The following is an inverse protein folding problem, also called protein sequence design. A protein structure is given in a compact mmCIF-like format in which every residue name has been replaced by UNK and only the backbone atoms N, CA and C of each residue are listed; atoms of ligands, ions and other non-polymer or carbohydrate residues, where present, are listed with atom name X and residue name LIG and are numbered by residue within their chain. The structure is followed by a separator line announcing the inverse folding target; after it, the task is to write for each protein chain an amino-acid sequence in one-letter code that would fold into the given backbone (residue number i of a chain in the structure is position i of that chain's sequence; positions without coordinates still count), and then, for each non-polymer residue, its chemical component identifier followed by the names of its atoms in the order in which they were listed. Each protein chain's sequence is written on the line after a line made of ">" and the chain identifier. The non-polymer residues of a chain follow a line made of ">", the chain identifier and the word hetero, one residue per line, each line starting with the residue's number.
data_IF_515442351210
#
_entry.id   IF_515442351210
#
_cell.length_a   1.000
_cell.length_b   1.000
_cell.length_c   1.000
_cell.angle_alpha   90.00
_cell.angle_beta   90.00
_cell.angle_gamma   90.00
#
_symmetry.space_group_name_H-M   'P 1'
#
loop_
_entity.id
_entity.type
_entity.pdbx_description
1 polymer ?
#
# COMPACT_ATOMS: atom_id res chain seq x y z
N UNK A 1 19.85 -15.55 15.51
CA UNK A 1 19.17 -14.25 15.17
C UNK A 1 18.32 -13.62 16.23
N UNK A 2 17.28 -14.82 16.88
CA UNK A 2 16.15 -13.94 17.53
C UNK A 2 16.73 -13.45 19.09
N UNK A 3 18.16 -13.88 19.33
CA UNK A 3 18.45 -13.38 20.45
C UNK A 3 19.32 -12.13 20.49
N UNK A 4 19.29 -11.33 18.86
CA UNK A 4 20.11 -10.24 18.64
C UNK A 4 19.11 -9.10 18.50
N UNK A 5 19.85 -8.11 17.68
CA UNK A 5 18.80 -7.20 17.37
C UNK A 5 17.39 -7.77 16.91
N UNK A 6 17.22 -8.42 16.37
CA UNK A 6 16.45 -8.70 15.57
C UNK A 6 14.51 -8.84 16.64
N UNK A 7 15.36 -9.49 18.03
CA UNK A 7 14.37 -10.05 19.14
C UNK A 7 13.83 -8.71 20.04
N UNK A 8 15.05 -7.19 19.72
CA UNK A 8 14.73 -6.11 20.19
C UNK A 8 13.22 -5.43 19.43
N UNK A 9 13.70 -5.41 18.23
CA UNK A 9 12.78 -4.65 17.16
C UNK A 9 11.51 -5.02 16.39
N UNK A 10 11.64 -6.62 16.61
CA UNK A 10 10.00 -7.64 15.97
C UNK A 10 9.78 -8.20 16.89
N UNK A 11 8.28 -7.69 17.29
CA UNK A 11 7.65 -8.64 18.43
C UNK A 11 7.10 -9.87 17.97
N UNK A 12 7.13 -10.43 16.84
CA UNK A 12 7.10 -11.80 16.51
C UNK A 12 6.61 -12.10 14.64
N UNK A 13 6.34 -13.33 14.50
CA UNK A 13 6.00 -14.22 13.25
C UNK A 13 4.86 -14.21 13.18
N UNK A 14 4.38 -14.97 14.89
CA UNK A 14 3.10 -15.27 14.84
C UNK A 14 2.46 -14.67 15.67
N UNK A 15 0.68 -14.68 15.69
CA UNK A 15 -0.30 -13.93 16.44
C UNK A 15 0.13 -13.90 17.69
N UNK A 16 0.04 -15.23 18.54
CA UNK A 16 0.73 -15.42 20.29
C UNK A 16 2.17 -14.72 20.61
N UNK A 17 2.94 -14.73 19.52
CA UNK A 17 4.00 -13.81 20.02
C UNK A 17 3.92 -12.80 20.23
N UNK A 18 3.42 -12.07 18.95
CA UNK A 18 3.09 -10.56 18.84
C UNK A 18 2.24 -10.19 20.24
N UNK A 19 0.99 -10.96 20.68
CA UNK A 19 0.10 -10.73 21.64
C UNK A 19 0.88 -10.69 22.95
N UNK A 20 1.87 -11.26 23.34
CA UNK A 20 2.45 -11.13 24.55
C UNK A 20 2.66 -9.92 24.54
N UNK A 21 3.78 -9.10 23.62
CA UNK A 21 4.44 -8.12 23.37
C UNK A 21 3.46 -6.75 23.38
N UNK A 22 2.04 -7.12 23.08
CA UNK A 22 0.88 -5.88 23.08
C UNK A 22 0.37 -6.51 24.49
N UNK A 23 0.15 -7.20 25.03
CA UNK A 23 -0.40 -7.40 26.64
C UNK A 23 0.94 -7.13 27.30
N UNK A 24 2.02 -6.91 27.27
CA UNK A 24 3.21 -6.21 28.12
C UNK A 24 2.99 -5.16 28.12
N UNK A 25 2.80 -3.89 26.89
CA UNK A 25 2.85 -2.91 26.49
C UNK A 25 1.81 -2.50 27.07
N UNK A 26 -0.04 -3.14 27.03
CA UNK A 26 -0.77 -2.25 27.57
C UNK A 26 -0.67 -2.87 29.09
N UNK A 27 0.03 -3.75 29.83
CA UNK A 27 0.03 -3.46 31.81
C UNK A 27 0.46 -1.54 31.39
N UNK A 28 1.63 -1.59 30.44
CA UNK A 28 1.97 -0.15 31.23
C UNK A 28 1.18 1.26 30.52
N UNK A 29 0.00 0.80 29.89
CA UNK A 29 -1.03 2.11 29.00
C UNK A 29 -0.12 2.34 27.69
N UNK A 30 0.41 1.58 27.22
CA UNK A 30 0.70 2.02 25.75
C UNK A 30 0.39 1.20 24.86
N UNK A 31 -0.45 1.91 24.02
CA UNK A 31 -0.68 1.36 22.85
C UNK A 31 0.30 0.89 21.54
N UNK A 32 -0.62 0.09 20.84
CA UNK A 32 0.22 -0.34 19.40
C UNK A 32 -0.17 0.10 18.21
N UNK A 33 0.94 0.21 17.11
CA UNK A 33 0.06 0.37 16.20
C UNK A 33 1.46 -1.31 15.08
N UNK A 34 0.20 -1.82 14.45
CA UNK A 34 0.99 -3.08 14.11
C UNK A 34 1.49 -3.19 12.78
N UNK A 35 3.05 -2.72 12.34
CA UNK A 35 3.71 -2.25 11.34
C UNK A 35 3.89 -3.63 10.58
N UNK A 36 3.43 -3.96 8.97
CA UNK A 36 3.73 -5.19 8.74
C UNK A 36 4.91 -5.03 7.74
N UNK A 37 6.20 -5.40 8.27
CA UNK A 37 7.48 -5.16 7.39
C UNK A 37 7.49 -5.70 6.42
N UNK A 38 6.55 -4.75 5.21
CA UNK A 38 7.20 -5.22 3.58
C UNK A 38 7.38 -3.93 3.08
N UNK A 39 8.68 -4.09 2.52
CA UNK A 39 9.11 -3.13 1.44
C UNK A 39 9.80 -3.78 -0.08
N UNK A 40 9.38 -3.17 -1.00
CA UNK A 40 9.55 -3.47 -2.37
C UNK A 40 10.74 -2.25 -2.91
N UNK A 41 12.26 -3.01 -3.00
CA UNK A 41 13.40 -2.39 -3.47
C UNK A 41 13.46 -2.36 -5.07
N UNK A 42 13.80 -1.29 -5.53
CA UNK A 42 14.06 -1.08 -7.16
C UNK A 42 15.42 -2.41 -7.42
N UNK A 43 16.06 -2.35 -6.35
CA UNK A 43 16.80 -3.69 -7.26
C UNK A 43 16.34 -4.97 -7.19
N UNK A 44 15.50 -5.52 -6.57
CA UNK A 44 14.23 -6.36 -7.28
C UNK A 44 13.66 -6.62 -7.74
N UNK A 45 13.50 -5.51 -8.22
CA UNK A 45 12.95 -5.53 -9.84
C UNK A 45 13.85 -5.99 -10.91
N UNK A 46 14.83 -5.40 -10.72
CA UNK A 46 16.07 -5.70 -11.99
C UNK A 46 16.32 -7.23 -11.70
N UNK A 47 16.86 -7.78 -11.19
CA UNK A 47 16.83 -9.27 -10.81
C UNK A 47 15.59 -10.04 -11.69
N UNK A 48 14.63 -10.15 -11.66
CA UNK A 48 13.31 -10.70 -11.91
C UNK A 48 13.24 -9.98 -13.97
N UNK A 49 13.90 -9.32 -14.16
CA UNK A 49 14.10 -9.19 -15.93
C UNK A 49 14.85 -10.00 -16.36
N UNK A 50 16.13 -10.45 -16.46
CA UNK A 50 16.73 -10.90 -16.84
C UNK A 50 16.59 -12.57 -17.34
N UNK A 51 15.73 -13.43 -16.85
CA UNK A 51 15.33 -14.69 -16.76
C UNK A 51 14.03 -14.97 -17.34
N UNK A 52 13.31 -14.18 -17.95
CA UNK A 52 11.95 -14.48 -18.84
C UNK A 52 11.62 -14.35 -19.73
N UNK A 53 11.93 -15.44 -20.47
CA UNK A 53 11.57 -15.57 -21.83
C UNK A 53 10.14 -15.23 -22.00
N UNK A 54 9.59 -14.70 -23.45
CA UNK A 54 8.31 -14.57 -24.06
C UNK A 54 7.78 -15.68 -23.77
N UNK A 55 6.64 -14.97 -23.04
CA UNK A 55 5.32 -16.54 -22.66
C UNK A 55 4.40 -15.31 -22.64
N UNK A 56 3.50 -15.45 -23.96
CA UNK A 56 2.38 -14.53 -24.02
C UNK A 56 1.08 -14.50 -23.08
N UNK A 57 0.98 -13.65 -21.91
CA UNK A 57 0.37 -13.28 -21.23
C UNK A 57 -1.25 -13.45 -21.80
N UNK A 58 -1.74 -14.49 -21.16
CA UNK A 58 -3.80 -14.72 -21.48
C UNK A 58 -4.13 -14.04 -20.43
N UNK A 59 -4.85 -13.17 -21.15
CA UNK A 59 -5.94 -12.29 -20.44
C UNK A 59 -7.44 -13.24 -20.30
N UNK A 60 -7.60 -13.58 -19.09
CA UNK A 60 -8.88 -14.28 -18.71
C UNK A 60 -9.12 -13.29 -17.73
N UNK A 61 -10.15 -12.97 -17.73
CA UNK A 61 -11.32 -11.87 -16.80
C UNK A 61 -12.50 -13.10 -16.80
N UNK A 62 -12.37 -13.30 -15.43
CA UNK A 62 -13.23 -14.05 -14.24
C UNK A 62 -14.09 -12.81 -13.13
N UNK A 63 -14.89 -13.30 -13.05
CA UNK A 63 -15.91 -12.23 -12.52
C UNK A 63 -16.05 -12.13 -10.72
N UNK A 64 -14.89 -12.62 -10.20
CA UNK A 64 -14.53 -13.18 -8.49
C UNK A 64 -13.26 -12.89 -8.55
N UNK A 65 -12.92 -11.46 -7.91
CA UNK A 65 -12.03 -11.73 -7.38
C UNK A 65 -10.64 -11.62 -7.60
N UNK A 66 -10.11 -12.05 -8.99
CA UNK A 66 -9.03 -12.01 -9.88
C UNK A 66 -8.11 -10.54 -10.29
N UNK A 67 -7.07 -10.12 -9.60
CA UNK A 67 -6.43 -9.06 -10.32
C UNK A 67 -5.69 -9.42 -11.30
N UNK A 68 -6.10 -8.27 -12.69
CA UNK A 68 -5.45 -8.79 -14.01
C UNK A 68 -3.68 -8.60 -13.75
N UNK A 69 -3.20 -9.60 -14.33
CA UNK A 69 -1.93 -9.37 -14.59
C UNK A 69 -1.27 -8.62 -15.45
N UNK A 70 -0.60 -7.46 -15.14
CA UNK A 70 -0.03 -6.56 -16.29
C UNK A 70 1.21 -6.81 -15.93
N UNK A 71 1.89 -7.16 -14.94
CA UNK A 71 3.31 -7.86 -14.76
C UNK A 71 3.81 -8.86 -14.05
N UNK A 72 4.80 -9.81 -14.03
CA UNK A 72 5.16 -11.23 -13.45
C UNK A 72 5.19 -10.92 -11.76
N UNK A 73 5.64 -9.57 -11.45
CA UNK A 73 5.60 -9.48 -10.06
C UNK A 73 4.17 -9.07 -9.30
N UNK A 74 3.30 -8.79 -9.93
CA UNK A 74 1.73 -8.91 -9.39
C UNK A 74 1.51 -9.45 -8.53
N UNK A 75 1.35 -10.66 -8.30
CA UNK A 75 0.99 -11.76 -7.36
C UNK A 75 1.71 -11.42 -6.20
N UNK A 76 3.01 -11.00 -5.92
CA UNK A 76 3.63 -10.65 -4.79
C UNK A 76 2.99 -9.40 -4.40
N UNK A 77 1.93 -8.36 -4.48
CA UNK A 77 1.47 -7.35 -4.30
C UNK A 77 0.15 -7.60 -3.63
N UNK A 78 -0.23 -8.60 -4.29
CA UNK A 78 -1.76 -9.46 -3.81
C UNK A 78 -1.23 -10.14 -2.63
N UNK A 79 -0.22 -10.84 -2.55
CA UNK A 79 -0.03 -11.37 -1.53
C UNK A 79 0.20 -10.42 -0.29
N UNK A 80 0.90 -8.90 -0.41
CA UNK A 80 1.11 -8.31 0.65
C UNK A 80 -0.14 -7.85 0.82
N UNK A 81 -1.59 -7.32 0.36
CA UNK A 81 -1.90 -6.96 0.06
C UNK A 81 -2.86 -7.68 1.34
N UNK A 82 -2.90 -9.36 0.96
CA UNK A 82 -3.57 -10.17 2.06
C UNK A 82 -2.88 -10.26 3.30
N UNK A 83 -1.63 -10.09 3.26
CA UNK A 83 -0.94 -10.09 4.92
C UNK A 83 -1.12 -8.27 5.33
N UNK A 84 -1.70 -7.45 4.64
CA UNK A 84 -2.14 -5.88 5.10
C UNK A 84 -3.39 -6.26 5.70
N UNK A 85 -4.50 -7.74 5.06
CA UNK A 85 -5.77 -7.48 5.69
C UNK A 85 -5.87 -8.69 6.73
N UNK A 86 -4.80 -9.31 6.89
CA UNK A 86 -4.46 -10.27 7.86
C UNK A 86 -3.73 -9.22 9.05
N UNK A 87 -3.03 -8.34 8.98
CA UNK A 87 -2.38 -7.69 10.17
C UNK A 87 -4.06 -6.85 10.82
N UNK A 88 -4.74 -6.19 9.92
CA UNK A 88 -5.81 -5.57 10.28
C UNK A 88 -6.41 -6.64 11.10
N UNK A 89 -6.54 -7.50 11.06
CA UNK A 89 -7.49 -8.72 11.60
C UNK A 89 -6.77 -8.91 13.26
N UNK A 90 -5.78 -9.18 13.18
CA UNK A 90 -4.83 -9.35 14.27
C UNK A 90 -4.65 -8.08 14.95
N UNK A 91 -4.47 -7.03 14.54
CA UNK A 91 -4.77 -6.01 14.88
C UNK A 91 -6.07 -5.30 16.29
N UNK A 92 -6.97 -5.71 15.22
CA UNK A 92 -8.55 -5.83 15.94
C UNK A 92 -8.53 -6.86 17.08
N UNK A 93 -8.06 -8.32 16.87
CA UNK A 93 -7.71 -9.23 17.92
C UNK A 93 -7.15 -8.71 19.55
N UNK A 94 -6.11 -8.17 19.01
CA UNK A 94 -5.28 -8.26 19.89
C UNK A 94 -5.54 -6.36 20.59
N UNK A 95 -6.03 -5.66 20.40
CA UNK A 95 -6.10 -4.10 20.47
C UNK A 95 -7.43 -3.58 20.34
N UNK A 96 -8.31 -4.74 20.20
CA UNK A 96 -9.99 -4.26 20.25
C UNK A 96 -10.68 -2.96 19.22
N UNK A 97 -11.01 -1.28 20.11
CA UNK A 97 -10.99 -0.24 19.53
C UNK A 97 -9.84 0.30 19.05
N UNK A 98 -8.56 -0.21 19.85
CA UNK A 98 -7.42 0.72 19.66
C UNK A 98 -6.67 0.24 18.10
N UNK A 99 -7.47 -0.69 17.77
CA UNK A 99 -6.85 -1.72 16.37
C UNK A 99 -6.13 -0.16 15.40
N UNK A 100 -4.80 -0.31 15.09
CA UNK A 100 -4.43 0.27 14.20
C UNK A 100 -3.16 0.07 13.60
N UNK A 101 -2.99 0.42 12.37
CA UNK A 101 -1.74 -0.55 11.41
C UNK A 101 -1.14 0.49 10.45
N UNK A 102 0.01 -0.04 10.33
CA UNK A 102 1.10 0.71 9.02
C UNK A 102 0.61 0.00 7.77
N UNK A 103 1.04 1.22 6.79
CA UNK A 103 0.88 0.64 5.22
C UNK A 103 1.89 1.29 4.54
N UNK A 104 2.75 0.66 3.59
CA UNK A 104 3.85 1.54 2.60
C UNK A 104 2.83 1.05 1.44
N UNK A 105 2.69 2.33 0.58
CA UNK A 105 2.26 2.06 -0.95
C UNK A 105 3.05 1.32 -1.55
N UNK A 106 4.29 1.26 -1.70
CA UNK A 106 5.61 0.56 -2.65
C UNK A 106 5.36 -0.92 -1.83
N UNK A 107 4.63 -1.58 -0.81
CA UNK A 107 4.51 -2.96 -0.92
C UNK A 107 3.24 -3.36 -2.03
N UNK A 108 2.56 -2.62 -2.74
CA UNK A 108 1.47 -2.87 -3.49
C UNK A 108 1.57 -2.27 -4.83
N UNK A 109 2.62 -2.59 -5.26
CA UNK A 109 2.56 -1.89 -6.55
C UNK A 109 4.45 -1.47 -6.87
N UNK A 110 4.96 -2.18 -7.96
CA UNK A 110 5.96 -1.32 -8.52
C UNK A 110 6.69 -0.26 -8.47
N UNK A 111 7.72 -0.23 -7.56
CA UNK A 111 8.87 0.90 -7.01
C UNK A 111 8.87 1.81 -8.50
N UNK A 112 8.96 2.03 -10.04
CA UNK A 112 9.17 1.98 -10.80
C UNK A 112 7.80 2.52 -11.42
N UNK A 113 6.71 2.11 -11.34
CA UNK A 113 5.31 2.25 -11.68
C UNK A 113 4.68 3.46 -10.61
N UNK A 114 4.85 3.22 -9.56
CA UNK A 114 4.92 4.44 -8.59
C UNK A 114 5.84 5.52 -8.58
N UNK A 115 6.61 5.49 -9.18
CA UNK A 115 8.04 6.92 -9.65
C UNK A 115 7.44 7.14 -10.97
N UNK A 116 7.17 6.65 -11.93
CA UNK A 116 6.49 7.31 -13.10
C UNK A 116 5.33 7.80 -12.82
N UNK A 117 3.96 7.57 -12.11
CA UNK A 117 3.12 8.04 -11.60
C UNK A 117 3.27 9.14 -10.74
N UNK A 118 4.44 9.35 -10.10
CA UNK A 118 5.06 10.79 -9.52
C UNK A 118 5.04 11.72 -10.07
N UNK A 119 6.07 11.70 -11.04
CA UNK A 119 6.35 12.32 -12.36
C UNK A 119 5.40 12.97 -12.76
N UNK A 120 4.58 12.02 -13.33
CA UNK A 120 3.30 12.41 -14.40
C UNK A 120 2.69 13.31 -13.00
N UNK A 121 2.59 13.41 -11.56
CA UNK A 121 2.02 14.13 -11.01
C UNK A 121 2.34 15.14 -10.10
N UNK A 122 3.50 15.31 -10.75
CA UNK A 122 4.56 16.55 -10.83
C UNK A 122 4.32 17.58 -11.42
N UNK A 123 4.33 16.72 -12.69
CA UNK A 123 4.07 17.82 -14.16
C UNK A 123 2.84 18.58 -14.33
N UNK A 124 2.15 17.95 -13.67
CA UNK A 124 0.40 18.65 -13.69
C UNK A 124 0.16 19.80 -12.94
N UNK A 125 1.10 20.72 -12.35
CA UNK A 125 0.63 22.01 -12.12
C UNK A 125 -0.65 22.60 -11.98
N UNK A 126 -2.50 21.92 -11.10
CA UNK A 126 -2.92 22.73 -11.03
C UNK A 126 -3.75 21.95 -10.12
N UNK A 127 -4.94 22.82 -9.35
CA UNK A 127 -6.00 22.16 -8.17
C UNK A 127 -7.27 21.42 -9.01
N UNK A 128 -7.01 20.28 -9.90
CA UNK A 128 -7.58 19.12 -10.34
C UNK A 128 -7.86 18.39 -9.34
N UNK A 129 -9.01 17.54 -8.89
CA UNK A 129 -9.44 16.73 -8.06
C UNK A 129 -8.38 15.31 -8.60
N UNK A 130 -7.61 14.60 -7.35
CA UNK A 130 -6.96 13.75 -7.73
C UNK A 130 -8.09 12.78 -8.73
N UNK A 131 -9.64 12.49 -8.39
CA UNK A 131 -10.32 12.09 -8.94
C UNK A 131 -10.36 12.22 -10.48
N UNK A 132 -10.56 13.68 -10.35
CA UNK A 132 -10.47 14.08 -12.33
C UNK A 132 -9.38 13.21 -12.69
N UNK A 133 -8.57 13.71 -12.13
CA UNK A 133 -6.86 13.26 -13.15
C UNK A 133 -7.31 11.42 -13.21
N UNK A 134 -7.38 10.89 -11.86
CA UNK A 134 -7.54 9.63 -12.27
C UNK A 134 -8.34 8.69 -13.12
N UNK A 135 -9.87 9.23 -12.80
CA UNK A 135 -10.93 8.61 -13.62
C UNK A 135 -10.62 9.54 -14.76
N UNK A 136 -9.50 10.31 -15.11
CA UNK A 136 -9.40 11.17 -16.62
C UNK A 136 -8.55 9.84 -17.11
N UNK A 137 -7.44 9.41 -16.62
CA UNK A 137 -6.67 8.79 -16.65
C UNK A 137 -7.13 6.97 -16.89
N UNK A 138 -8.50 7.08 -16.64
CA UNK A 138 -8.41 5.30 -16.53
C UNK A 138 -9.72 5.41 -17.40
N UNK A 139 -10.34 6.75 -17.92
CA UNK A 139 -11.19 6.63 -19.25
C UNK A 139 -10.48 7.42 -20.16
N UNK A 140 -9.76 8.11 -20.42
CA UNK A 140 -9.19 9.00 -21.57
C UNK A 140 -7.74 7.65 -22.11
N UNK A 141 -8.00 6.50 -22.84
CA UNK A 141 -7.13 6.08 -23.95
C UNK A 141 -5.75 7.13 -24.63
N UNK A 142 -6.33 8.18 -24.24
CA UNK A 142 -5.89 9.14 -25.62
C UNK A 142 -4.44 10.46 -25.25
N UNK A 143 -4.14 10.50 -23.90
CA UNK A 143 -2.81 11.54 -23.80
C UNK A 143 -1.56 10.85 -23.24
N UNK A 144 -1.97 9.62 -23.41
CA UNK A 144 -0.68 9.03 -22.21
C UNK A 144 0.63 8.69 -22.70
N UNK A 145 0.57 8.56 -24.13
CA UNK A 145 1.50 7.81 -25.44
C UNK A 145 2.99 8.19 -24.87
N UNK A 146 3.43 9.07 -23.86
CA UNK A 146 4.88 9.39 -23.56
C UNK A 146 5.19 9.27 -22.49
N UNK A 147 4.85 8.61 -21.48
CA UNK A 147 4.80 8.53 -19.85
C UNK A 147 5.02 6.94 -19.16
N UNK A 148 3.53 6.93 -19.10
CA UNK A 148 2.75 5.63 -18.64
C UNK A 148 2.24 4.22 -19.96
N UNK A 149 2.45 3.07 -19.79
CA UNK A 149 2.25 1.76 -20.55
C UNK A 149 0.75 1.72 -20.60
N UNK A 150 -0.11 1.04 -21.83
CA UNK A 150 -1.02 0.51 -21.06
C UNK A 150 -0.80 -0.73 -19.61
N UNK A 151 -0.33 -1.58 -19.74
CA UNK A 151 0.29 -2.18 -18.53
C UNK A 151 0.37 -1.47 -17.56
N UNK A 152 1.16 -0.33 -17.18
CA UNK A 152 1.77 0.07 -16.26
C UNK A 152 0.15 1.00 -15.79
N UNK A 153 -0.75 1.59 -16.70
CA UNK A 153 -1.87 1.95 -16.32
C UNK A 153 -2.50 1.09 -15.47
N UNK A 154 -2.76 -0.50 -15.72
CA UNK A 154 -3.30 -1.46 -15.34
C UNK A 154 -2.68 -1.72 -13.54
N UNK A 155 -1.25 -1.66 -13.79
CA UNK A 155 -1.11 -1.77 -12.59
C UNK A 155 -1.25 -0.57 -11.58
N UNK A 156 -1.69 0.44 -11.81
CA UNK A 156 -2.29 1.70 -11.33
C UNK A 156 -3.33 1.54 -10.82
N UNK A 157 -4.37 0.74 -11.63
CA UNK A 157 -5.22 0.17 -11.35
C UNK A 157 -5.67 -0.80 -9.95
N UNK A 158 -4.87 -1.85 -10.44
CA UNK A 158 -4.83 -2.53 -8.97
C UNK A 158 -4.17 -2.20 -7.97
N UNK A 159 -3.45 -1.69 -7.94
CA UNK A 159 -2.74 -0.34 -6.85
C UNK A 159 -3.79 -0.21 -5.61
N UNK A 160 -4.92 0.69 -6.87
CA UNK A 160 -5.78 1.49 -5.92
C UNK A 160 -6.79 0.09 -5.59
N UNK A 161 -7.34 -0.51 -6.09
CA UNK A 161 -8.18 -1.98 -5.90
C UNK A 161 -7.85 -2.32 -4.51
N UNK A 162 -6.61 -2.99 -4.49
CA UNK A 162 -5.68 -3.36 -3.10
C UNK A 162 -5.78 -2.48 -1.86
N UNK A 163 -5.34 -1.30 -2.52
CA UNK A 163 -5.47 -0.25 -1.23
C UNK A 163 -6.95 -0.30 -0.79
N UNK A 164 -8.09 -0.09 -1.73
CA UNK A 164 -9.18 0.32 -1.28
C UNK A 164 -9.63 -0.88 -0.32
N UNK A 165 -9.55 -2.42 -0.69
CA UNK A 165 -9.80 -3.62 -0.02
C UNK A 165 -8.55 -3.89 1.19
N UNK A 166 -8.10 -3.13 1.20
CA UNK A 166 -7.49 -3.01 2.72
C UNK A 166 -8.04 -1.87 3.04
N UNK A 167 -8.50 -0.90 3.58
CA UNK A 167 -9.31 0.11 3.84
C UNK A 167 -10.69 0.09 4.08
N UNK A 168 -11.02 -0.91 3.42
CA UNK A 168 -12.49 -1.45 3.99
C UNK A 168 -12.26 -2.30 5.02
N UNK A 169 -11.48 -3.26 5.23
CA UNK A 169 -10.99 -4.53 6.33
C UNK A 169 -11.14 -3.51 7.57
N UNK A 170 -9.82 -2.83 7.49
CA UNK A 170 -9.71 -1.97 8.37
C UNK A 170 -10.88 -1.02 8.83
N UNK A 171 -11.99 -0.36 8.37
CA UNK A 171 -12.88 0.08 8.74
C UNK A 171 -13.95 -0.88 9.08
N UNK A 172 -14.09 -2.09 8.87
CA UNK A 172 -15.38 -3.58 8.80
C UNK A 172 -14.66 -3.52 10.22
N UNK A 173 -13.18 -3.60 10.92
CA UNK A 173 -12.66 -3.91 11.99
C UNK A 173 -13.02 -2.35 12.80
N UNK A 174 -13.37 -1.58 12.56
CA UNK A 174 -13.53 0.10 13.35
C UNK A 174 -11.83 0.01 14.00
N UNK A 175 -10.74 -0.09 13.07
CA UNK A 175 -9.24 0.11 12.70
C UNK A 175 -8.95 1.75 12.40
N UNK A 176 -7.98 1.94 12.39
CA UNK A 176 -7.18 2.98 11.98
C UNK A 176 -6.23 2.83 11.15
N UNK A 177 -5.39 3.45 10.02
CA UNK A 177 -4.35 2.69 9.01
C UNK A 177 -3.70 4.20 8.88
N UNK A 178 -1.78 4.14 8.94
CA UNK A 178 -1.37 5.33 8.08
C UNK A 178 -0.60 4.55 7.48
N UNK A 179 -0.86 5.97 6.90
CA UNK A 179 0.40 5.72 5.25
C UNK A 179 1.51 6.02 5.45
N UNK A 180 2.49 5.31 5.11
CA UNK A 180 3.81 5.90 5.87
C UNK A 180 4.41 6.40 4.27
N UNK A 181 5.67 7.20 5.24
CA UNK A 181 6.19 8.33 4.01
C UNK A 181 7.42 7.52 3.82
N UNK A 182 7.49 7.60 2.28
CA UNK A 182 8.58 7.01 1.56
C UNK A 182 9.69 7.76 1.01
N UNK A 183 10.33 7.27 0.03
CA UNK A 183 11.43 8.05 -0.59
C UNK A 183 10.86 9.57 -1.47
N UNK A 184 11.52 10.77 -1.68
CA UNK A 184 11.00 11.89 -2.26
C UNK A 184 10.81 11.36 -3.62
N UNK A 185 10.82 11.00 -4.17
CA UNK A 185 10.43 10.37 -5.49
C UNK A 185 9.24 9.10 -5.82
N UNK A 186 8.70 9.13 -4.46
CA UNK A 186 7.39 8.61 -4.75
C UNK A 186 6.27 9.44 -3.66
N UNK A 187 6.74 10.75 -3.10
CA UNK A 187 6.06 11.35 -2.05
C UNK A 187 4.92 12.01 -2.07
N UNK A 188 4.92 12.37 -3.51
CA UNK A 188 3.81 13.51 -4.52
C UNK A 188 2.72 12.56 -4.96
N UNK A 189 3.15 11.17 -5.24
CA UNK A 189 2.00 10.69 -5.57
C UNK A 189 1.48 9.86 -4.14
N UNK A 190 2.06 9.48 -3.46
CA UNK A 190 1.94 8.69 -1.67
C UNK A 190 0.45 10.03 -1.14
N UNK A 191 1.15 11.45 -1.26
CA UNK A 191 0.47 12.60 -0.60
C UNK A 191 -0.85 12.50 -1.26
N UNK A 192 -0.95 12.69 -2.45
CA UNK A 192 -2.01 12.77 -3.58
C UNK A 192 -3.23 11.55 -3.04
N UNK A 193 -2.68 10.29 -3.06
CA UNK A 193 -3.73 8.66 -2.95
C UNK A 193 -3.91 8.99 -1.22
N UNK A 194 -3.30 9.43 -0.74
CA UNK A 194 -3.68 9.67 0.81
C UNK A 194 -4.79 10.13 1.20
N UNK A 195 -4.71 11.63 0.52
CA UNK A 195 -5.67 12.82 0.16
C UNK A 195 -7.09 12.70 -0.11
N UNK A 196 -6.69 11.59 -1.06
CA UNK A 196 -7.69 11.25 -1.75
C UNK A 196 -8.57 9.89 -1.11
N UNK A 197 -7.58 9.27 -0.29
CA UNK A 197 -8.97 8.22 1.04
C UNK A 197 -8.82 9.09 1.87
N UNK A 198 -8.49 9.86 2.18
CA UNK A 198 -9.23 10.64 3.67
C UNK A 198 -10.35 11.40 3.02
N UNK A 199 -10.52 11.78 1.91
CA UNK A 199 -11.73 12.55 1.90
C UNK A 199 -12.89 11.33 1.44
N UNK A 200 -12.81 9.97 1.47
CA UNK A 200 -13.29 9.20 0.73
C UNK A 200 -14.18 8.59 2.18
N UNK A 201 -12.95 8.13 2.80
CA UNK A 201 -13.30 7.12 4.25
C UNK A 201 -13.22 8.29 5.39
N UNK A 202 -12.42 9.42 5.95
CA UNK A 202 -12.40 10.17 7.03
C UNK A 202 -13.91 11.00 7.10
N UNK A 203 -15.06 10.49 6.95
CA UNK A 203 -16.38 11.68 6.85
C UNK A 203 -16.96 11.80 8.01
N UNK A 204 -17.09 10.48 8.86
CA UNK A 204 -17.98 10.20 10.19
C UNK A 204 -16.17 9.81 11.19
N UNK A 205 -15.43 9.31 11.03
CA UNK A 205 -15.07 8.84 11.73
C UNK A 205 -13.49 8.89 11.21
N UNK A 206 -12.11 9.52 11.90
CA UNK A 206 -10.78 9.35 11.48
C UNK A 206 -10.11 7.81 11.32
N UNK A 207 -10.19 7.37 10.03
CA UNK A 207 -9.53 5.72 9.46
C UNK A 207 -8.35 5.78 9.16
N UNK A 208 -8.15 7.41 7.67
CA UNK A 208 -6.85 6.74 7.16
C UNK A 208 -6.02 8.22 7.82
N UNK A 209 -4.50 7.75 8.11
CA UNK A 209 -4.13 8.98 8.56
C UNK A 209 -2.65 9.00 7.78
N UNK A 210 -2.21 10.66 7.76
CA UNK A 210 -1.12 10.67 6.82
C UNK A 210 0.43 10.93 7.48
N UNK A 211 1.35 10.85 6.78
CA UNK A 211 2.81 10.73 7.70
C UNK A 211 3.52 12.03 6.81
N UNK A 212 3.81 12.91 7.72
CA UNK A 212 4.70 14.06 6.63
C UNK A 212 6.19 14.26 7.35
N UNK A 213 7.21 14.52 6.88
CA UNK A 213 8.58 14.23 7.02
C UNK A 213 8.66 14.87 7.59
N UNK A 214 9.02 15.57 8.49
CA UNK A 214 9.68 16.82 9.10
C UNK A 214 10.78 17.57 8.70
N UNK A 215 11.66 16.47 8.18
CA UNK A 215 13.21 16.94 7.90
C UNK A 215 13.24 17.12 6.60
N UNK A 216 12.20 17.13 5.61
CA UNK A 216 11.75 17.41 4.57
C UNK A 216 11.70 19.07 4.56
N UNK A 217 12.74 19.75 3.91
CA UNK A 217 12.18 21.39 3.57
C UNK A 217 11.12 21.61 2.62
#
# INVERSE_FOLDING_TARGET
>A
MRTTLYGQFVAGTKTDEVKQIVDKFKQYNVKVILDYSMESDISTSITASNNVHKSSFNTELDESNTFKIYHPDERIFNTNMFNYIKNSNTSRELCGQSSFIAMKITALVRPLVLQKLNQFLESRITDHNLFDTIDSLLTTKNDFTHSLTPNELGEISNLLLRINRIIQTVKKNEGRIFIDAEQSYFQTAINKIVIHLQRLYNRNNLLVYNTYQCYKK
#
